data_IF_427937230271
#
_entry.id   IF_427937230271
#
_cell.length_a   1.000
_cell.length_b   1.000
_cell.length_c   1.000
_cell.angle_alpha   90.00
_cell.angle_beta   90.00
_cell.angle_gamma   90.00
#
_symmetry.space_group_name_H-M   'P 1'
#
loop_
_entity.id
_entity.type
_entity.pdbx_description
1 polymer ?
#
# COMPACT_ATOMS: atom_id res chain seq x y z
N UNK A 1 4.84 -20.90 12.92
CA UNK A 1 3.78 -20.76 13.30
C UNK A 1 4.15 -18.85 13.42
N UNK A 2 3.51 -17.59 12.89
CA UNK A 2 3.51 -16.49 13.27
C UNK A 2 2.51 -16.56 14.63
N UNK A 3 3.51 -15.76 15.69
CA UNK A 3 3.10 -14.95 17.16
C UNK A 3 1.66 -14.28 17.17
N UNK A 4 1.22 -14.64 17.60
CA UNK A 4 -0.14 -14.02 17.96
C UNK A 4 -0.12 -12.58 18.84
N UNK A 5 -0.27 -11.77 18.20
CA UNK A 5 0.45 -9.71 18.91
C UNK A 5 -0.63 -9.32 19.67
N UNK A 6 -0.81 -9.46 20.86
CA UNK A 6 -1.29 -8.24 21.39
C UNK A 6 -1.43 -6.91 21.21
N UNK A 7 -1.71 -6.38 20.60
CA UNK A 7 -1.75 -5.14 20.07
C UNK A 7 -1.32 -3.66 21.29
N UNK A 8 -1.73 -4.17 22.18
CA UNK A 8 -1.19 -2.93 22.92
C UNK A 8 0.01 -3.11 23.65
N UNK A 9 0.77 -4.23 23.82
CA UNK A 9 1.92 -4.29 24.24
C UNK A 9 3.02 -3.49 23.16
N UNK A 10 2.81 -3.83 22.39
CA UNK A 10 3.68 -2.89 21.07
C UNK A 10 3.37 -1.58 21.08
N UNK A 11 2.37 -0.90 21.02
CA UNK A 11 1.60 0.29 21.17
C UNK A 11 2.87 1.35 21.64
N UNK A 12 2.88 0.67 23.08
CA UNK A 12 3.84 0.92 24.26
C UNK A 12 5.10 0.97 24.30
N UNK A 13 5.52 -0.45 23.83
CA UNK A 13 7.01 -0.09 23.12
C UNK A 13 7.59 0.39 21.65
N UNK A 14 6.52 0.54 21.29
CA UNK A 14 6.83 1.02 19.84
C UNK A 14 7.01 3.20 19.84
N UNK A 15 8.28 3.44 19.71
CA UNK A 15 9.03 4.60 20.29
C UNK A 15 8.04 5.49 19.15
N UNK A 16 6.98 6.45 19.50
CA UNK A 16 6.33 6.95 18.29
C UNK A 16 7.21 7.92 17.56
N UNK A 17 7.31 8.09 16.39
CA UNK A 17 8.49 8.36 14.92
C UNK A 17 7.29 9.95 14.46
N UNK A 18 7.87 10.67 15.10
CA UNK A 18 7.47 11.84 14.71
C UNK A 18 8.47 12.96 14.09
N UNK A 19 9.44 12.34 13.82
CA UNK A 19 10.92 13.16 13.25
C UNK A 19 11.66 12.15 11.75
N UNK A 20 11.72 13.07 11.20
CA UNK A 20 12.78 12.66 9.67
C UNK A 20 13.50 11.62 10.33
N UNK A 21 14.25 12.28 11.44
CA UNK A 21 15.99 11.27 11.63
C UNK A 21 15.46 10.33 12.76
N UNK A 22 14.65 9.80 13.47
CA UNK A 22 14.03 8.84 13.65
C UNK A 22 12.99 8.14 12.97
N UNK A 23 12.73 8.18 11.58
CA UNK A 23 12.58 7.35 10.60
C UNK A 23 13.24 6.77 9.92
N UNK A 24 14.39 7.41 9.71
CA UNK A 24 15.54 7.32 9.06
C UNK A 24 16.73 5.75 9.81
N UNK A 25 16.41 6.06 11.26
CA UNK A 25 16.95 5.04 12.23
C UNK A 25 16.29 3.85 12.50
N UNK A 26 14.68 3.92 11.83
CA UNK A 26 13.68 2.61 11.94
C UNK A 26 13.92 2.04 10.25
N UNK A 27 14.24 2.66 9.53
CA UNK A 27 14.05 2.43 8.16
C UNK A 27 15.87 1.92 8.04
N UNK A 28 16.66 2.14 8.73
CA UNK A 28 18.03 1.70 8.55
C UNK A 28 18.36 0.47 9.17
N UNK A 29 17.51 -0.06 10.47
CA UNK A 29 17.65 -0.89 11.15
C UNK A 29 16.74 -2.36 10.35
N UNK A 30 16.93 -2.81 9.16
CA UNK A 30 16.97 -4.31 8.64
C UNK A 30 16.11 -5.47 9.65
N UNK A 31 16.30 -5.26 10.66
CA UNK A 31 15.25 -6.01 11.70
C UNK A 31 14.14 -5.40 12.61
N UNK A 32 13.57 -4.13 12.19
CA UNK A 32 12.62 -4.14 12.81
C UNK A 32 11.64 -4.49 11.89
N UNK A 33 10.52 -5.02 13.26
CA UNK A 33 9.70 -6.23 12.94
C UNK A 33 8.72 -5.90 11.91
N UNK A 34 8.03 -4.51 12.10
CA UNK A 34 7.29 -4.12 11.13
C UNK A 34 8.07 -4.24 9.35
N UNK A 35 9.03 -4.35 9.30
CA UNK A 35 9.67 -4.43 7.81
C UNK A 35 9.60 -6.37 7.35
N UNK A 36 9.68 -6.77 8.48
CA UNK A 36 9.65 -8.07 8.48
C UNK A 36 8.50 -8.89 7.87
N UNK A 37 7.49 -8.40 8.63
CA UNK A 37 6.15 -8.85 8.85
C UNK A 37 5.73 -8.41 7.40
N UNK A 38 5.50 -7.02 7.13
CA UNK A 38 5.25 -6.46 5.80
C UNK A 38 5.48 -6.93 4.62
N UNK A 39 7.11 -7.74 5.18
CA UNK A 39 7.76 -8.84 3.62
C UNK A 39 7.26 -9.63 3.66
N UNK A 40 6.84 -10.49 4.88
CA UNK A 40 6.27 -11.78 4.81
C UNK A 40 4.94 -11.73 4.41
N UNK A 41 3.42 -10.72 4.50
CA UNK A 41 2.80 -10.39 3.84
C UNK A 41 3.06 -10.56 2.25
N UNK A 42 3.83 -9.63 1.73
CA UNK A 42 3.91 -9.27 0.51
C UNK A 42 4.50 -10.39 -0.40
N UNK A 43 5.46 -11.42 0.26
CA UNK A 43 5.93 -12.33 -0.75
C UNK A 43 4.35 -13.47 -0.68
N UNK A 44 3.64 -13.68 0.47
CA UNK A 44 2.82 -14.33 0.73
C UNK A 44 1.83 -14.30 0.06
N UNK A 45 1.23 -13.20 -0.30
CA UNK A 45 -0.19 -12.37 -0.21
C UNK A 45 -0.48 -11.42 -1.98
N UNK A 46 -1.67 -11.61 -2.27
CA UNK A 46 -1.87 -10.78 -3.15
C UNK A 46 -2.59 -9.37 -2.36
N UNK A 47 -2.08 -8.02 -1.86
CA UNK A 47 -2.16 -7.18 -1.40
C UNK A 47 -3.16 -6.31 -1.77
N UNK A 48 -4.27 -5.55 -0.86
CA UNK A 48 -4.77 -4.72 -1.59
C UNK A 48 -4.55 -2.90 -0.29
N UNK A 49 -3.95 -2.53 -1.38
CA UNK A 49 -3.05 -0.89 -0.05
C UNK A 49 -4.59 0.43 -0.49
N UNK A 50 -4.66 1.10 0.30
CA UNK A 50 -5.87 1.71 0.93
C UNK A 50 -5.59 2.95 1.59
N UNK A 51 -5.60 4.03 1.13
CA UNK A 51 -5.25 5.27 2.03
C UNK A 51 -3.61 5.38 2.03
N UNK A 52 -2.86 4.58 1.01
CA UNK A 52 -1.65 5.12 1.02
C UNK A 52 -1.65 5.84 -0.18
N UNK A 53 -0.46 6.74 -0.36
CA UNK A 53 0.29 7.37 -1.38
C UNK A 53 0.79 6.35 -2.51
N UNK A 54 1.36 5.34 -1.83
CA UNK A 54 2.28 4.59 -2.78
C UNK A 54 3.77 5.53 -3.02
N UNK A 55 4.37 7.11 -2.54
CA UNK A 55 5.40 7.10 -2.42
C UNK A 55 6.24 7.23 -1.70
N UNK A 56 6.37 6.34 -0.51
CA UNK A 56 7.00 5.72 0.87
C UNK A 56 8.27 5.46 -0.19
N UNK A 57 9.21 5.59 0.45
CA UNK A 57 10.61 4.87 -0.43
C UNK A 57 10.83 3.05 0.73
N UNK A 58 9.93 3.27 2.17
CA UNK A 58 10.28 2.23 2.49
C UNK A 58 9.39 0.60 1.78
N UNK A 59 8.25 1.29 1.93
CA UNK A 59 7.29 0.30 1.43
C UNK A 59 8.10 0.24 -0.06
N UNK A 60 7.95 1.21 -1.00
CA UNK A 60 8.83 0.55 -2.37
C UNK A 60 9.82 -0.05 -2.43
N UNK A 61 10.95 0.14 -1.50
CA UNK A 61 11.80 -0.74 -0.94
C UNK A 61 11.63 -1.76 -0.83
N UNK A 62 10.78 -2.37 -0.09
CA UNK A 62 10.18 -3.78 0.22
C UNK A 62 9.24 -4.08 -0.33
N UNK A 63 8.71 -3.42 -1.39
CA UNK A 63 8.44 -4.16 -2.85
C UNK A 63 9.33 -4.41 -3.91
N UNK A 64 9.93 -3.95 -3.59
CA UNK A 64 11.44 -4.13 -4.52
C UNK A 64 12.27 -5.92 -4.35
N UNK A 65 12.43 -5.83 -2.98
CA UNK A 65 13.01 -6.69 -2.28
C UNK A 65 11.67 -7.60 -2.56
N UNK A 66 10.62 -7.89 -2.67
CA UNK A 66 9.98 -9.26 -2.82
C UNK A 66 9.88 -9.64 -4.30
N UNK A 67 10.01 -8.35 -5.43
CA UNK A 67 10.35 -9.40 -6.26
C UNK A 67 11.24 -9.73 -6.94
N UNK A 68 12.92 -9.05 -6.40
CA UNK A 68 13.79 -9.32 -6.68
C UNK A 68 14.06 -10.82 -5.93
N UNK A 69 13.43 -11.48 -4.99
CA UNK A 69 13.07 -12.80 -4.63
C UNK A 69 12.24 -13.31 -5.69
N UNK A 70 11.83 -13.08 -6.56
CA UNK A 70 10.73 -14.02 -7.30
C UNK A 70 9.93 -13.69 -7.52
N UNK A 71 9.16 -13.10 -6.44
CA UNK A 71 7.65 -13.23 -5.66
C UNK A 71 7.18 -12.48 -7.04
N UNK A 72 5.87 -12.96 -7.71
CA UNK A 72 4.99 -12.35 -8.22
C UNK A 72 3.78 -12.26 -8.18
N UNK A 73 3.42 -12.29 -6.52
CA UNK A 73 1.83 -11.81 -6.35
C UNK A 73 1.65 -10.75 -7.13
N UNK A 74 -0.04 -10.43 -7.26
CA UNK A 74 -0.48 -9.35 -7.72
C UNK A 74 -0.91 -8.30 -6.52
N UNK A 75 0.10 -6.98 -6.80
CA UNK A 75 -0.83 -6.38 -5.80
C UNK A 75 -1.96 -5.47 -6.42
N UNK A 76 -2.61 -4.39 -5.12
CA UNK A 76 -3.30 -3.67 -5.94
C UNK A 76 -3.10 -2.81 -5.15
N UNK A 77 -3.43 -1.23 -5.41
CA UNK A 77 -3.72 -0.13 -4.14
C UNK A 77 -4.91 0.81 -5.47
N UNK A 78 -5.57 1.39 -4.38
CA UNK A 78 -6.97 2.36 -4.40
C UNK A 78 -6.11 3.73 -4.39
N UNK A 79 -6.51 4.65 -6.03
CA UNK A 79 -6.07 5.53 -5.73
C UNK A 79 -7.57 6.44 -6.21
N UNK A 80 -7.36 7.82 -6.15
CA UNK A 80 -8.73 8.71 -6.74
C UNK A 80 -8.17 9.26 -8.24
N UNK A 81 -8.91 9.21 -8.88
CA UNK A 81 -9.07 9.48 -10.07
C UNK A 81 -8.66 11.28 -10.27
N UNK A 82 -7.31 11.43 -10.94
CA UNK A 82 -6.96 12.53 -11.03
C UNK A 82 -7.77 13.51 -11.97
N UNK A 83 -8.44 12.84 -13.13
CA UNK A 83 -9.65 13.46 -13.93
C UNK A 83 -10.25 13.82 -13.80
N UNK A 84 -11.28 13.04 -12.58
CA UNK A 84 -12.58 13.51 -12.16
C UNK A 84 -12.69 14.82 -12.35
N UNK A 85 -12.25 15.66 -11.09
CA UNK A 85 -12.47 16.97 -10.96
C UNK A 85 -12.14 18.27 -11.97
N UNK A 86 -11.95 17.78 -12.65
CA UNK A 86 -11.07 18.64 -13.31
C UNK A 86 -11.71 19.14 -14.92
N UNK A 87 -11.77 20.36 -15.40
CA UNK A 87 -12.17 20.91 -16.17
C UNK A 87 -11.77 20.71 -17.31
N UNK A 88 -12.60 20.11 -18.62
CA UNK A 88 -12.28 19.81 -20.14
C UNK A 88 -11.32 20.15 -20.18
N UNK A 89 -10.66 21.74 -20.46
CA UNK A 89 -9.39 22.08 -20.69
C UNK A 89 -8.23 21.68 -20.22
N UNK A 90 -8.34 21.25 -18.95
CA UNK A 90 -7.67 20.61 -18.09
C UNK A 90 -7.08 19.17 -18.28
N UNK A 91 -7.83 19.06 -18.65
CA UNK A 91 -8.19 17.07 -18.95
C UNK A 91 -6.75 16.34 -19.51
N UNK A 92 -6.13 16.91 -20.42
CA UNK A 92 -5.09 16.28 -21.26
C UNK A 92 -3.92 16.43 -20.58
N UNK A 93 -4.32 17.77 -19.20
CA UNK A 93 -2.23 16.85 -18.37
C UNK A 93 -2.95 16.24 -17.70
N UNK A 94 -4.23 16.26 -16.71
CA UNK A 94 -4.62 14.90 -15.87
C UNK A 94 -4.31 13.69 -16.15
N UNK A 95 -4.74 13.35 -17.84
CA UNK A 95 -4.49 12.12 -18.44
C UNK A 95 -3.01 11.61 -18.43
N UNK A 96 -2.09 12.79 -18.29
CA UNK A 96 -0.93 12.41 -18.57
C UNK A 96 0.00 11.80 -17.33
N UNK A 97 -1.00 12.87 -16.07
CA UNK A 97 -0.44 12.45 -14.55
C UNK A 97 -1.32 10.91 -14.68
N UNK A 98 -2.39 10.60 -14.70
CA UNK A 98 -2.65 9.32 -14.18
C UNK A 98 -1.97 7.93 -15.03
N UNK A 99 -1.75 8.15 -16.57
CA UNK A 99 -0.70 7.68 -17.10
C UNK A 99 0.51 7.32 -16.45
N UNK A 100 1.23 8.67 -15.79
CA UNK A 100 2.58 8.28 -14.65
C UNK A 100 2.22 7.75 -13.92
N UNK A 101 1.21 7.89 -12.95
CA UNK A 101 1.30 6.87 -11.81
C UNK A 101 0.53 5.73 -11.97
N UNK A 102 -0.13 5.38 -13.53
CA UNK A 102 -0.25 3.58 -13.91
C UNK A 102 1.00 3.04 -13.93
N UNK A 103 2.04 4.00 -14.96
CA UNK A 103 3.23 3.69 -15.47
C UNK A 103 4.04 2.76 -14.16
N UNK A 104 4.33 4.28 -13.12
CA UNK A 104 5.22 3.90 -11.80
C UNK A 104 4.81 2.53 -11.09
N UNK A 105 2.95 3.03 -11.11
CA UNK A 105 2.68 1.39 -9.98
C UNK A 105 2.91 0.38 -10.76
N UNK A 106 2.89 -0.01 -11.88
CA UNK A 106 3.00 -0.57 -12.67
C UNK A 106 4.85 -1.84 -12.72
N UNK A 107 5.22 -0.46 -12.86
CA UNK A 107 6.73 -1.11 -12.74
C UNK A 107 7.56 -1.40 -11.49
N UNK A 108 6.84 -1.48 -10.24
CA UNK A 108 6.59 -2.14 -8.63
C UNK A 108 5.88 -2.86 -8.46
N UNK A 109 5.41 -3.35 -9.86
CA UNK A 109 4.09 -4.77 -9.53
C UNK A 109 2.83 -4.44 -9.03
N UNK A 110 2.40 -3.39 -8.80
CA UNK A 110 1.20 -2.93 -8.39
C UNK A 110 0.25 -2.36 -9.80
N UNK A 111 -0.59 -2.82 -9.29
CA UNK A 111 -1.94 -2.28 -10.41
C UNK A 111 -2.58 -1.42 -9.83
N UNK A 112 -3.14 -0.20 -9.96
CA UNK A 112 -3.75 0.53 -9.43
C UNK A 112 -5.17 0.78 -9.96
N UNK A 113 -6.26 0.85 -9.34
CA UNK A 113 -7.42 0.84 -9.37
C UNK A 113 -8.03 1.88 -8.63
N UNK A 114 -8.43 2.90 -10.22
CA UNK A 114 -9.24 4.14 -9.83
C UNK A 114 -10.58 4.55 -9.44
N UNK A 115 -10.53 5.30 -8.57
CA UNK A 115 -11.93 5.84 -7.79
C UNK A 115 -12.25 6.86 -7.75
N UNK A 116 -13.32 7.07 -8.18
CA UNK A 116 -13.79 8.48 -8.37
C UNK A 116 -14.03 9.56 -7.06
N UNK A 117 -14.46 8.25 -5.69
CA UNK A 117 -14.22 9.00 -4.70
C UNK A 117 -14.07 7.99 -3.53
N UNK A 118 -13.49 8.32 -2.72
CA UNK A 118 -13.18 7.55 -1.61
C UNK A 118 -14.61 6.66 -1.40
N UNK A 119 -15.52 7.91 -1.06
CA UNK A 119 -16.56 6.37 -0.49
C UNK A 119 -16.78 4.44 -0.75
N UNK A 120 -16.43 5.04 -2.66
CA UNK A 120 -16.14 4.01 -3.06
C UNK A 120 -15.15 2.39 -2.91
N UNK A 121 -14.90 3.31 -1.79
CA UNK A 121 -13.90 2.16 -1.29
C UNK A 121 -14.82 0.80 -0.09
N UNK A 122 -15.58 1.67 0.25
CA UNK A 122 -16.55 0.79 1.47
C UNK A 122 -17.02 -0.07 0.21
N UNK A 123 -17.93 0.26 -0.97
CA UNK A 123 -18.36 -0.76 -1.60
C UNK A 123 -17.62 -1.63 -2.28
N UNK A 124 -16.04 -1.44 -2.51
CA UNK A 124 -14.83 -2.23 -3.09
C UNK A 124 -14.42 -3.25 -1.93
N UNK A 125 -15.01 -3.36 -0.55
CA UNK A 125 -14.73 -3.73 -0.01
C UNK A 125 -15.95 -4.87 1.00
N UNK A 126 -16.84 -4.02 0.92
CA UNK A 126 -18.31 -4.99 0.63
C UNK A 126 -18.17 -6.04 -0.60
N UNK A 127 -17.64 -5.56 -1.76
CA UNK A 127 -17.96 -6.65 -3.02
C UNK A 127 -16.62 -7.50 -2.16
N UNK A 128 -15.38 -7.71 -1.77
CA UNK A 128 -14.55 -8.78 -1.50
C UNK A 128 -14.85 -9.83 -0.55
N UNK A 129 -15.66 -8.90 0.68
CA UNK A 129 -15.66 -9.31 2.17
C UNK A 129 -16.90 -10.90 1.72
N UNK A 130 -16.52 -12.28 2.20
CA UNK A 130 -16.62 -13.00 2.20
C UNK A 130 -17.51 -13.13 3.23
N UNK A 131 -19.03 -13.31 2.82
CA UNK A 131 -20.26 -13.81 3.73
C UNK A 131 -19.41 -14.76 5.24
N UNK A 132 -19.74 -14.08 6.36
CA UNK A 132 -18.88 -14.77 7.73
C UNK A 132 -20.55 -15.75 7.83
N UNK A 133 -20.34 -16.63 7.37
CA UNK A 133 -21.10 -17.59 7.81
C UNK A 133 -21.19 -18.18 9.20
N UNK A 134 -21.43 -17.48 10.27
CA UNK A 134 -21.37 -18.04 11.44
C UNK A 134 -21.61 -19.17 11.85
N UNK A 135 -20.91 -20.33 12.19
CA UNK A 135 -20.68 -21.33 12.76
C UNK A 135 -20.75 -21.86 13.86
#
# INVERSE_FOLDING_TARGET
MLPRFDRDLELDNSRIVFSEDDYHNLYSDPYSWANIVQLSLLTSFSVLFIGLSMQDPNLRRLIDLSRSKGFRNQHFAVFCDPTKHVPVSERSQQLRIRQMIELDLKSLGVTPWFIDDYEQVTDILKSIAVPYEAN
#
